data_IF_952822249671
#
_entry.id   IF_952822249671
#
_cell.length_a   1.000
_cell.length_b   1.000
_cell.length_c   1.000
_cell.angle_alpha   90.00
_cell.angle_beta   90.00
_cell.angle_gamma   90.00
#
_symmetry.space_group_name_H-M   'P 1'
#
loop_
_entity.id
_entity.type
_entity.pdbx_description
1 polymer ?
#
# COMPACT_ATOMS: atom_id res chain seq x y z
N UNK A 1 13.03 15.45 -2.63
CA UNK A 1 12.86 16.60 -2.71
C UNK A 1 14.08 17.58 -3.39
N UNK A 2 14.76 16.97 -3.06
CA UNK A 2 16.07 17.76 -3.82
C UNK A 2 15.78 18.01 -5.56
N UNK A 3 16.32 16.54 -5.88
CA UNK A 3 15.73 16.32 -7.13
C UNK A 3 14.91 17.12 -8.33
N UNK A 4 13.77 16.90 -7.26
CA UNK A 4 12.34 18.18 -7.95
C UNK A 4 12.82 19.50 -8.21
N UNK A 5 14.03 19.93 -6.86
CA UNK A 5 14.17 21.59 -6.92
C UNK A 5 15.26 21.68 -7.69
N UNK A 6 16.12 20.68 -8.42
CA UNK A 6 16.96 20.71 -9.37
C UNK A 6 16.53 21.01 -10.86
N UNK A 7 15.58 20.03 -11.27
CA UNK A 7 14.55 19.73 -11.72
C UNK A 7 13.79 20.70 -12.59
N UNK A 8 13.30 21.61 -11.35
CA UNK A 8 12.04 22.67 -11.41
C UNK A 8 10.84 21.61 -11.38
N UNK A 9 10.69 20.59 -11.09
CA UNK A 9 9.87 19.87 -11.24
C UNK A 9 8.61 20.13 -10.21
N UNK A 10 7.14 20.00 -9.85
CA UNK A 10 6.46 19.85 -9.20
C UNK A 10 5.82 18.06 -8.31
N UNK A 11 6.15 17.80 -7.87
CA UNK A 11 5.49 16.38 -7.19
C UNK A 11 5.05 15.96 -6.46
N UNK A 12 4.30 15.14 -6.25
CA UNK A 12 3.58 14.34 -5.24
C UNK A 12 4.10 13.07 -4.39
N UNK A 13 4.08 12.97 -2.99
CA UNK A 13 4.82 12.16 -2.54
C UNK A 13 3.54 11.38 -2.07
N UNK A 14 3.47 9.54 -2.87
CA UNK A 14 2.18 8.98 -2.51
C UNK A 14 2.84 7.64 -1.61
N UNK A 15 2.83 7.86 -0.39
CA UNK A 15 3.51 6.64 0.74
C UNK A 15 2.21 5.12 0.09
N UNK A 16 2.73 4.23 -0.71
CA UNK A 16 2.38 3.45 -1.00
C UNK A 16 2.63 2.00 -0.07
N UNK A 17 1.53 2.02 1.03
CA UNK A 17 1.80 1.43 2.05
C UNK A 17 1.19 -0.03 1.94
N UNK A 18 1.09 -0.92 3.25
CA UNK A 18 0.47 -2.10 3.24
C UNK A 18 -1.30 -2.07 2.97
N UNK A 19 -1.72 -2.84 1.99
CA UNK A 19 -3.23 -3.19 1.76
C UNK A 19 -3.79 -3.49 3.25
N UNK A 20 -3.29 -3.85 4.23
CA UNK A 20 -4.04 -4.96 5.31
C UNK A 20 -3.44 -4.12 6.26
N UNK A 21 -3.36 -2.84 6.34
CA UNK A 21 -3.17 -1.80 7.09
C UNK A 21 -2.04 -1.52 8.11
N UNK A 22 -1.16 -2.43 8.01
CA UNK A 22 0.24 -2.51 8.76
C UNK A 22 0.94 -1.44 8.42
N UNK A 23 1.84 -1.16 8.97
CA UNK A 23 3.25 -0.02 9.50
C UNK A 23 2.99 1.08 10.08
N UNK A 24 3.85 1.69 9.92
CA UNK A 24 4.27 2.65 10.87
C UNK A 24 3.26 4.21 10.93
N UNK A 25 1.79 3.85 10.89
CA UNK A 25 0.83 4.95 10.76
C UNK A 25 0.58 5.14 11.81
N UNK A 26 0.30 6.34 12.26
CA UNK A 26 0.19 7.86 11.61
C UNK A 26 1.76 8.72 11.26
N UNK A 27 2.84 8.18 12.21
CA UNK A 27 3.86 8.01 11.86
C UNK A 27 5.09 8.43 10.58
N UNK A 28 5.07 7.81 9.78
CA UNK A 28 5.23 8.04 8.76
C UNK A 28 4.90 9.11 7.89
N UNK A 29 3.27 9.31 7.56
CA UNK A 29 2.98 10.26 6.77
C UNK A 29 3.06 11.62 7.65
N UNK A 30 2.97 11.53 8.96
CA UNK A 30 3.24 12.88 9.80
C UNK A 30 4.61 13.59 9.27
N UNK A 31 5.71 12.75 9.61
CA UNK A 31 6.74 12.91 9.02
C UNK A 31 7.32 13.51 7.68
N UNK A 32 6.55 12.53 6.50
CA UNK A 32 6.66 13.27 5.25
C UNK A 32 6.27 14.29 5.45
N UNK A 33 4.84 15.06 5.75
CA UNK A 33 4.58 16.03 5.68
C UNK A 33 5.22 17.01 6.33
N UNK A 34 5.48 17.15 7.39
CA UNK A 34 6.88 17.99 8.38
C UNK A 34 8.01 18.40 7.44
N UNK A 35 8.34 16.91 6.97
CA UNK A 35 9.43 17.49 6.25
C UNK A 35 9.44 18.71 4.69
N UNK A 36 7.51 18.45 3.96
CA UNK A 36 7.37 18.89 2.78
C UNK A 36 6.82 20.48 2.89
N UNK A 37 6.48 20.23 4.03
CA UNK A 37 6.32 21.96 4.91
C UNK A 37 6.98 22.81 5.27
N UNK A 38 8.35 22.34 6.08
CA UNK A 38 9.14 23.09 6.17
C UNK A 38 10.05 23.54 4.65
N UNK A 39 10.56 22.08 3.80
CA UNK A 39 11.21 22.67 2.76
C UNK A 39 11.17 23.98 1.63
N UNK A 40 9.55 23.63 1.50
CA UNK A 40 8.62 23.98 0.50
C UNK A 40 7.75 25.14 0.53
N UNK A 41 7.61 25.45 1.82
CA UNK A 41 6.49 26.36 2.32
C UNK A 41 5.32 26.19 1.69
N UNK A 42 4.96 24.98 1.82
CA UNK A 42 3.37 24.54 0.97
C UNK A 42 2.82 23.61 2.22
N UNK A 43 1.78 24.30 2.59
CA UNK A 43 0.63 23.52 3.36
C UNK A 43 0.07 21.79 3.06
N UNK A 44 0.29 21.28 3.57
CA UNK A 44 -0.46 20.07 3.25
C UNK A 44 -2.13 19.94 4.05
N UNK A 45 -3.23 20.04 3.30
CA UNK A 45 -4.32 20.37 3.99
C UNK A 45 -4.70 18.98 4.75
N UNK A 46 -4.54 17.85 4.12
CA UNK A 46 -5.15 16.70 4.70
C UNK A 46 -4.72 15.11 4.27
N UNK A 47 -4.98 13.99 4.51
CA UNK A 47 -4.30 12.80 4.56
C UNK A 47 -4.75 11.68 3.71
N UNK A 48 -4.84 11.42 2.75
CA UNK A 48 -5.69 10.66 2.14
C UNK A 48 -5.66 9.20 2.25
N UNK A 49 -6.01 8.24 2.66
CA UNK A 49 -6.15 6.66 2.73
C UNK A 49 -6.81 5.76 2.12
N UNK A 50 -6.14 5.18 0.85
CA UNK A 50 -6.86 4.49 -0.29
C UNK A 50 -6.44 3.41 0.05
N UNK A 51 -7.02 2.10 1.00
CA UNK A 51 -6.25 1.25 0.93
C UNK A 51 -6.35 -0.10 -0.08
N UNK A 52 -7.67 -0.12 -0.69
CA UNK A 52 -7.59 -0.72 -2.17
C UNK A 52 -6.74 -1.04 -2.63
N UNK A 53 -6.90 -2.34 -3.12
CA UNK A 53 -5.78 -3.18 -4.23
C UNK A 53 -6.35 -4.70 -4.73
N UNK A 54 -7.14 -4.18 -5.84
CA UNK A 54 -8.30 -5.47 -6.39
C UNK A 54 -7.96 -6.78 -6.49
N UNK A 55 -6.35 -7.29 -7.19
CA UNK A 55 -5.98 -8.06 -7.47
C UNK A 55 -5.10 -8.73 -5.91
N UNK A 56 -4.80 -7.73 -4.64
CA UNK A 56 -4.80 -8.53 -3.29
C UNK A 56 -5.97 -8.98 -2.77
N UNK A 57 -7.06 -8.54 -3.53
CA UNK A 57 -8.38 -9.02 -2.85
C UNK A 57 -8.74 -8.32 -1.60
N UNK A 58 -8.71 -6.69 -1.68
CA UNK A 58 -8.65 -5.81 -0.72
C UNK A 58 -9.23 -4.91 -1.04
N UNK A 59 -10.55 -4.34 -0.28
CA UNK A 59 -11.63 -3.60 -0.82
C UNK A 59 -12.24 -2.86 0.50
N UNK A 60 -12.66 -1.29 0.45
CA UNK A 60 -13.34 -0.63 1.00
C UNK A 60 -14.85 -0.44 1.30
N UNK A 61 -15.87 -0.76 1.53
CA UNK A 61 -17.27 -0.77 1.72
C UNK A 61 -18.13 -0.23 2.84
N UNK A 62 -18.82 0.61 2.88
CA UNK A 62 -19.28 1.13 4.00
C UNK A 62 -18.62 1.38 5.40
N UNK A 63 -16.92 2.24 4.65
CA UNK A 63 -15.57 2.83 5.45
C UNK A 63 -15.22 1.34 6.07
N UNK A 64 -15.89 0.11 5.76
CA UNK A 64 -15.08 -0.71 6.42
C UNK A 64 -14.37 -1.39 5.33
N UNK A 65 -12.90 -2.12 5.89
CA UNK A 65 -12.17 -2.24 4.95
C UNK A 65 -12.46 -3.94 4.66
N UNK A 66 -12.42 -4.08 4.04
CA UNK A 66 -12.00 -6.37 3.70
C UNK A 66 -11.18 -7.01 3.04
N UNK A 67 -10.54 -8.01 3.56
CA UNK A 67 -9.77 -8.85 2.72
C UNK A 67 -10.50 -9.83 2.73
N UNK A 68 -10.41 -10.39 1.29
CA UNK A 68 -10.98 -11.45 0.62
C UNK A 68 -10.44 -12.84 0.89
N UNK A 69 -10.95 -13.97 1.36
CA UNK A 69 -9.65 -14.99 1.47
C UNK A 69 -11.22 -15.68 0.52
N UNK A 70 -10.70 -16.31 -0.87
CA UNK A 70 -11.30 -17.48 -1.20
C UNK A 70 -12.84 -17.12 -2.21
N UNK A 71 -13.49 -15.80 -1.40
CA UNK A 71 -14.58 -15.29 -2.19
C UNK A 71 -15.25 -14.79 -1.27
N UNK A 72 -14.53 -14.97 0.18
CA UNK A 72 -15.22 -14.47 1.32
C UNK A 72 -14.87 -13.12 1.56
N UNK A 73 -15.22 -12.22 1.85
CA UNK A 73 -14.89 -10.82 2.53
C UNK A 73 -14.67 -11.02 3.80
N UNK A 74 -12.98 -11.16 4.56
CA UNK A 74 -13.48 -10.81 6.26
C UNK A 74 -12.88 -9.34 6.29
N UNK A 75 -13.53 -9.19 7.35
CA UNK A 75 -13.08 -6.97 8.15
C UNK A 75 -11.72 -7.35 8.20
N UNK A 76 -11.06 -6.42 8.04
CA UNK A 76 -9.63 -6.12 7.79
C UNK A 76 -8.92 -6.51 9.79
N UNK A 77 -9.87 -6.22 10.87
CA UNK A 77 -9.84 -6.04 12.22
C UNK A 77 -9.55 -7.73 12.83
N UNK A 78 -10.45 -8.66 11.69
CA UNK A 78 -10.64 -9.63 12.11
C UNK A 78 -9.89 -10.72 11.44
N UNK A 79 -8.87 -10.38 10.94
CA UNK A 79 -7.85 -11.11 10.42
C UNK A 79 -6.24 -11.34 11.21
N UNK A 80 -5.50 -12.72 10.73
CA UNK A 80 -4.17 -12.28 10.73
C UNK A 80 -3.60 -10.70 10.79
N UNK A 81 -3.92 -9.94 9.90
CA UNK A 81 -2.79 -8.93 9.84
C UNK A 81 -3.23 -7.79 10.81
N UNK A 82 -4.49 -8.05 11.34
CA UNK A 82 -4.58 -6.99 12.53
C UNK A 82 -3.74 -7.94 13.93
N UNK A 83 -3.42 -8.80 14.30
CA UNK A 83 -2.93 -9.49 15.03
C UNK A 83 -1.50 -9.56 15.15
N UNK A 84 -1.08 -8.84 14.04
CA UNK A 84 1.02 -8.30 14.19
C UNK A 84 1.59 -7.46 15.39
N UNK A 85 2.51 -8.04 15.61
CA UNK A 85 3.18 -8.34 16.87
C UNK A 85 3.35 -6.61 16.90
N UNK A 86 3.55 -5.96 15.79
CA UNK A 86 4.49 -4.59 16.04
C UNK A 86 2.93 -3.31 14.99
N UNK A 87 2.67 -4.00 14.46
CA UNK A 87 1.55 -2.94 13.61
C UNK A 87 -0.27 -3.36 13.88
N UNK A 88 -0.44 -4.13 14.65
CA UNK A 88 -1.59 -4.52 15.17
C UNK A 88 -2.44 -3.16 15.23
N UNK A 89 -4.23 -3.70 14.88
CA UNK A 89 -5.01 -3.12 14.87
C UNK A 89 -6.05 -3.96 15.23
N UNK A 90 -7.23 -3.00 15.47
CA UNK A 90 -8.74 -3.92 15.93
C UNK A 90 -10.19 -3.45 15.43
N UNK A 91 -9.98 -2.19 14.87
CA UNK A 91 -10.99 -1.75 14.20
C UNK A 91 -10.60 -2.14 12.34
N UNK A 92 -12.01 -2.69 11.70
CA UNK A 92 -11.96 -2.23 10.68
C UNK A 92 -12.60 -1.77 10.08
N UNK A 93 -13.23 -0.41 10.38
CA UNK A 93 -14.01 0.94 10.00
C UNK A 93 -12.88 1.79 9.69
N UNK A 94 -12.12 1.93 8.89
CA UNK A 94 -11.35 3.10 8.69
C UNK A 94 -11.39 4.49 9.47
N UNK A 95 -12.31 4.77 9.60
CA UNK A 95 -13.02 6.07 10.57
C UNK A 95 -11.92 5.68 12.25
N UNK A 96 -12.50 4.64 12.28
CA UNK A 96 -12.32 4.27 13.59
C UNK A 96 -10.55 3.31 13.98
N UNK A 97 -10.43 2.83 12.74
CA UNK A 97 -8.79 2.77 12.90
C UNK A 97 -8.09 4.34 12.57
N UNK A 98 -8.12 5.25 11.91
CA UNK A 98 -7.46 6.50 12.08
C UNK A 98 -7.98 7.04 13.62
N UNK A 99 -8.75 7.03 14.09
CA UNK A 99 -8.70 7.44 15.32
C UNK A 99 -7.97 6.46 16.57
N UNK A 100 -8.06 5.19 16.27
CA UNK A 100 -7.38 4.27 17.06
C UNK A 100 -5.44 4.74 16.68
N UNK A 101 -5.16 4.60 15.80
CA UNK A 101 -4.21 4.51 15.54
C UNK A 101 -3.18 6.50 15.59
N UNK A 102 -4.02 7.28 15.65
CA UNK A 102 -3.64 8.50 16.07
C UNK A 102 -3.73 8.90 17.64
N UNK A 103 -4.05 7.83 18.09
CA UNK A 103 -4.85 7.86 19.51
C UNK A 103 -5.43 8.45 19.84
N UNK A 104 -6.57 9.12 19.40
CA UNK A 104 -7.72 10.05 19.57
C UNK A 104 -7.70 11.45 18.79
N UNK A 105 -6.08 11.76 18.27
CA UNK A 105 -6.05 13.06 17.62
C UNK A 105 -6.53 13.54 16.51
N UNK A 106 -7.10 12.49 15.80
CA UNK A 106 -8.82 12.47 14.73
C UNK A 106 -9.73 11.62 14.74
N UNK A 107 -10.76 12.40 15.52
CA UNK A 107 -12.02 11.95 15.70
C UNK A 107 -12.25 10.98 14.41
N UNK A 108 -13.11 9.78 14.89
CA UNK A 108 -13.84 9.10 13.69
C UNK A 108 -14.80 9.78 12.96
N UNK A 109 -15.44 10.57 14.30
CA UNK A 109 -16.72 11.67 13.41
C UNK A 109 -16.29 12.95 12.23
N UNK A 110 -14.72 13.20 12.46
CA UNK A 110 -14.44 14.30 12.02
C UNK A 110 -13.72 13.77 10.40
N UNK A 111 -13.35 13.04 10.20
CA UNK A 111 -13.18 11.88 9.21
C UNK A 111 -13.93 11.51 8.00
N UNK A 112 -13.14 12.91 6.91
CA UNK A 112 -14.12 12.87 5.54
C UNK A 112 -14.05 10.99 4.71
N UNK A 113 -15.33 11.15 4.47
CA UNK A 113 -15.90 9.97 4.05
C UNK A 113 -16.15 9.83 2.41
N UNK A 114 -15.54 9.43 1.20
CA UNK A 114 -15.93 9.41 0.27
C UNK A 114 -16.83 7.82 -0.09
N UNK A 115 -18.38 7.90 -0.50
CA UNK A 115 -18.76 7.14 -0.68
C UNK A 115 -18.89 5.92 -1.72
N UNK A 116 -19.51 5.20 -1.68
CA UNK A 116 -19.15 4.09 -3.09
C UNK A 116 -20.52 5.09 -3.75
N UNK A 117 -21.77 5.67 -2.49
CA UNK A 117 -22.68 5.94 -3.68
C UNK A 117 -22.37 7.07 -4.29
N UNK A 118 -21.33 8.03 -3.93
CA UNK A 118 -21.34 9.28 -4.48
C UNK A 118 -19.98 9.30 -5.97
N UNK A 119 -19.34 8.22 -5.29
CA UNK A 119 -18.42 7.51 -6.82
C UNK A 119 -19.02 6.90 -7.95
N UNK A 120 -19.79 5.96 -7.48
CA UNK A 120 -20.42 5.17 -8.80
C UNK A 120 -22.02 6.21 -9.26
N UNK A 121 -22.67 6.98 -8.67
CA UNK A 121 -23.25 8.10 -9.59
C UNK A 121 -22.77 9.17 -10.06
N UNK A 122 -21.30 9.30 -10.31
CA UNK A 122 -20.05 9.79 -11.08
C UNK A 122 -20.23 11.35 -10.09
N UNK A 123 -20.82 11.44 -8.72
CA UNK A 123 -20.53 12.91 -8.06
C UNK A 123 -19.42 13.56 -8.02
N UNK A 124 -18.87 13.28 -9.19
CA UNK A 124 -17.07 14.45 -9.20
C UNK A 124 -17.49 15.69 -8.41
N UNK A 125 -18.30 16.63 -8.34
CA UNK A 125 -18.17 18.05 -8.15
C UNK A 125 -18.79 17.88 -6.28
N UNK A 126 -19.30 16.94 -6.06
CA UNK A 126 -19.68 16.31 -4.69
C UNK A 126 -17.93 16.08 -3.92
N UNK A 127 -17.47 15.32 -4.47
CA UNK A 127 -16.56 14.62 -3.95
C UNK A 127 -15.74 15.60 -3.78
N UNK A 128 -15.22 16.70 -5.16
CA UNK A 128 -14.19 17.88 -5.28
C UNK A 128 -14.81 18.63 -4.09
N UNK A 129 -16.06 18.77 -3.90
CA UNK A 129 -16.20 19.99 -2.73
C UNK A 129 -15.86 19.68 -1.45
N UNK A 130 -16.19 18.17 -1.26
CA UNK A 130 -15.88 17.24 0.47
C UNK A 130 -14.17 17.49 0.07
N UNK A 131 -13.43 17.26 -1.16
CA UNK A 131 -11.93 17.69 -0.74
C UNK A 131 -11.41 18.62 -0.69
N UNK A 132 -12.66 19.82 -1.32
CA UNK A 132 -11.95 21.17 -0.80
C UNK A 132 -12.45 21.66 0.25
N UNK A 133 -13.53 21.24 1.43
CA UNK A 133 -13.68 21.68 2.32
C UNK A 133 -12.59 20.72 3.49
N UNK A 134 -11.50 19.82 3.20
CA UNK A 134 -10.58 19.21 3.80
C UNK A 134 -9.63 20.29 4.21
N UNK A 135 -9.16 19.98 6.08
CA UNK A 135 -7.80 21.35 6.55
C UNK A 135 -7.49 20.49 7.74
N UNK A 136 -6.39 21.19 8.00
CA UNK A 136 -5.70 20.61 9.35
C UNK A 136 -5.09 19.24 9.19
N UNK A 137 -4.74 19.02 8.46
CA UNK A 137 -4.23 17.35 8.08
C UNK A 137 -5.49 16.41 8.26
N UNK A 138 -6.97 16.90 8.24
CA UNK A 138 -7.75 15.84 8.60
C UNK A 138 -7.59 14.67 7.43
N UNK A 139 -8.37 13.93 7.89
CA UNK A 139 -7.98 12.34 7.29
C UNK A 139 -9.14 12.20 6.41
N UNK A 140 -8.94 11.46 5.04
CA UNK A 140 -9.99 11.64 4.08
C UNK A 140 -9.94 9.34 3.52
N UNK A 141 -11.36 9.07 3.81
CA UNK A 141 -10.88 7.55 3.46
C UNK A 141 -11.71 7.35 2.38
N UNK A 142 -11.51 6.46 1.83
CA UNK A 142 -11.68 6.48 -0.14
C UNK A 142 -12.49 5.09 0.44
N UNK A 143 -13.83 4.91 -0.04
CA UNK A 143 -14.21 3.26 -0.36
C UNK A 143 -14.37 3.07 -1.77
N UNK A 144 -13.86 1.69 -2.06
CA UNK A 144 -13.54 1.49 -3.53
C UNK A 144 -13.78 0.20 -3.45
N UNK A 145 -14.45 -0.72 -4.65
CA UNK A 145 -14.30 -2.15 -4.72
C UNK A 145 -14.08 -2.36 -5.95
N UNK A 146 -13.68 -1.29 -7.31
CA UNK A 146 -14.11 -1.66 -8.39
C UNK A 146 -12.63 -0.20 -9.27
N UNK A 147 -11.73 -0.51 -10.04
CA UNK A 147 -11.25 0.47 -10.57
C UNK A 147 -12.05 1.97 -10.98
N UNK A 148 -13.20 1.68 -11.52
CA UNK A 148 -14.19 2.74 -11.91
C UNK A 148 -14.03 3.47 -10.89
N UNK A 149 -14.47 3.16 -9.33
CA UNK A 149 -14.32 3.53 -7.98
C UNK A 149 -12.96 4.37 -7.95
N UNK A 150 -12.01 4.18 -8.38
CA UNK A 150 -10.80 4.55 -8.28
C UNK A 150 -10.89 5.73 -9.33
N UNK A 151 -11.02 5.84 -10.25
CA UNK A 151 -11.46 6.90 -11.73
C UNK A 151 -12.03 7.62 -11.21
N UNK A 152 -13.46 7.74 -10.53
CA UNK A 152 -14.14 9.24 -10.18
C UNK A 152 -13.17 9.54 -9.10
N UNK A 153 -12.84 9.07 -8.23
CA UNK A 153 -11.93 9.94 -7.03
C UNK A 153 -10.52 10.49 -8.00
N UNK A 154 -10.29 9.84 -8.74
CA UNK A 154 -8.87 10.46 -9.15
C UNK A 154 -9.38 11.53 -9.84
N UNK A 155 -10.44 11.82 -10.73
CA UNK A 155 -11.26 12.60 -11.20
C UNK A 155 -11.05 13.96 -10.54
N UNK A 156 -12.22 13.71 -9.38
CA UNK A 156 -12.02 14.84 -8.44
C UNK A 156 -10.77 14.95 -7.59
N UNK A 157 -10.31 13.77 -7.31
CA UNK A 157 -8.97 14.87 -7.12
C UNK A 157 -8.21 15.48 -7.59
N UNK A 158 -7.98 15.59 -9.15
CA UNK A 158 -7.06 16.14 -9.80
C UNK A 158 -7.71 17.81 -9.88
N UNK A 159 -9.37 18.05 -9.78
CA UNK A 159 -9.68 19.07 -9.56
C UNK A 159 -9.44 19.95 -8.75
N UNK A 160 -9.40 19.51 -7.79
CA UNK A 160 -8.92 19.47 -6.26
C UNK A 160 -7.55 20.34 -5.67
N UNK A 161 -6.67 19.06 -6.58
CA UNK A 161 -5.33 19.95 -6.58
C UNK A 161 -4.90 20.93 -7.93
N UNK A 162 -5.70 21.05 -8.64
CA UNK A 162 -5.24 22.36 -9.47
C UNK A 162 -6.22 23.58 -8.83
N UNK A 163 -6.92 23.17 -8.13
CA UNK A 163 -7.47 24.46 -7.11
C UNK A 163 -6.66 24.54 -5.85
N UNK A 164 -5.37 24.25 -5.76
CA UNK A 164 -4.20 24.30 -4.84
C UNK A 164 -4.46 23.69 -3.08
N UNK A 165 -5.34 22.70 -3.43
CA UNK A 165 -5.33 21.33 -2.23
C UNK A 165 -3.79 20.80 -2.65
N UNK A 166 -3.55 20.50 -1.46
CA UNK A 166 -2.39 19.21 -1.78
C UNK A 166 -2.75 18.54 -0.49
N UNK A 167 -2.36 17.13 -0.56
CA UNK A 167 -2.51 15.68 0.38
C UNK A 167 -1.46 15.47 0.20
N UNK A 168 -1.45 14.60 1.68
CA UNK A 168 -0.21 13.60 2.20
C UNK A 168 -1.16 12.04 1.65
N UNK A 169 -0.61 11.11 1.04
CA UNK A 169 -1.40 9.91 0.55
C UNK A 169 -0.74 8.43 1.01
N UNK A 170 -1.82 7.66 1.89
CA UNK A 170 -1.46 6.33 2.86
C UNK A 170 -2.25 5.38 1.93
N UNK A 171 -1.30 4.77 0.88
CA UNK A 171 -2.25 4.28 -0.14
C UNK A 171 -1.88 2.98 -0.32
N UNK A 172 -3.04 1.43 -0.84
CA UNK A 172 -2.04 0.49 -1.64
C UNK A 172 -2.08 0.70 -3.00
N UNK A 173 -1.78 -0.47 -4.16
CA UNK A 173 -1.00 0.03 -5.36
C UNK A 173 -2.04 0.09 -6.26
N UNK A 174 -3.42 -0.33 -6.16
CA UNK A 174 -4.47 -0.05 -6.98
C UNK A 174 -4.56 1.45 -7.08
N UNK A 175 -4.52 2.61 -6.31
CA UNK A 175 -4.67 3.94 -6.18
C UNK A 175 -3.34 4.66 -7.26
N UNK A 176 -2.09 4.02 -7.27
CA UNK A 176 -0.86 4.46 -7.61
C UNK A 176 -0.74 3.72 -8.94
N UNK A 177 -1.49 2.79 -9.65
CA UNK A 177 -1.91 2.81 -11.06
C UNK A 177 -3.12 3.78 -11.63
N UNK A 178 -4.14 3.89 -10.69
CA UNK A 178 -4.57 4.79 -11.73
C UNK A 178 -4.41 6.88 -11.43
N UNK A 179 -3.91 6.74 -10.44
CA UNK A 179 -3.28 8.11 -10.56
C UNK A 179 -2.19 8.24 -11.74
N UNK A 180 -1.39 7.36 -11.00
CA UNK A 180 -0.08 7.16 -12.36
C UNK A 180 -0.10 6.83 -13.65
N UNK A 181 -1.40 6.73 -13.98
CA UNK A 181 -2.27 6.33 -15.42
C UNK A 181 -1.23 5.10 -16.28
N UNK A 182 -0.51 4.29 -15.39
CA UNK A 182 -0.05 2.85 -15.72
C UNK A 182 -0.91 2.10 -16.16
N UNK A 183 -0.77 1.45 -17.77
CA UNK A 183 -1.90 0.30 -18.82
C UNK A 183 -1.36 -1.05 -17.89
N UNK A 184 -2.77 -1.39 -18.18
CA UNK A 184 -2.52 -2.98 -18.02
C UNK A 184 -1.79 -3.29 -18.80
N UNK A 185 -1.04 -4.51 -18.86
CA UNK A 185 0.25 -5.34 -19.49
C UNK A 185 -0.14 -6.36 -19.06
N UNK A 186 -0.37 -7.67 -20.17
CA UNK A 186 -0.58 -9.13 -20.13
C UNK A 186 0.83 -9.49 -18.86
N UNK A 187 0.50 -10.94 -18.05
CA UNK A 187 1.28 -11.77 -17.47
C UNK A 187 2.78 -11.54 -18.55
N UNK A 188 3.95 -11.26 -17.74
CA UNK A 188 4.92 -11.65 -18.24
C UNK A 188 5.19 -13.10 -18.72
N UNK A 189 5.78 -13.45 -19.88
CA UNK A 189 6.11 -15.24 -19.52
C UNK A 189 7.57 -15.51 -19.83
N UNK A 190 7.78 -16.62 -19.82
CA UNK A 190 9.11 -16.83 -19.77
C UNK A 190 10.29 -16.48 -21.01
N UNK A 191 9.57 -16.12 -22.11
CA UNK A 191 10.24 -15.20 -23.20
C UNK A 191 10.40 -14.06 -22.86
N UNK A 192 9.74 -13.49 -21.92
CA UNK A 192 9.53 -11.86 -21.77
C UNK A 192 10.81 -11.51 -20.31
N UNK A 193 10.98 -12.72 -19.37
CA UNK A 193 11.56 -12.74 -18.24
C UNK A 193 13.22 -13.33 -18.63
N UNK A 194 13.30 -13.96 -19.19
CA UNK A 194 14.45 -15.10 -19.82
C UNK A 194 15.45 -14.89 -20.93
N UNK A 195 16.32 -13.85 -21.03
CA UNK A 195 17.22 -13.63 -22.34
C UNK A 195 17.54 -14.84 -23.08
N UNK A 196 17.20 -14.09 -23.99
CA UNK A 196 17.71 -15.43 -25.94
C UNK A 196 18.91 -16.12 -25.35
N UNK A 197 19.12 -17.36 -25.32
CA UNK A 197 20.83 -17.82 -25.07
C UNK A 197 21.06 -17.79 -23.74
N UNK A 198 20.53 -17.50 -22.59
CA UNK A 198 20.66 -17.16 -21.27
C UNK A 198 20.96 -18.72 -20.58
N UNK A 199 22.14 -19.36 -19.91
CA UNK A 199 22.12 -20.44 -19.75
C UNK A 199 22.51 -21.08 -18.11
N UNK A 200 22.30 -19.59 -17.62
CA UNK A 200 22.63 -19.44 -15.77
C UNK A 200 21.43 -19.82 -15.51
N UNK A 201 21.40 -20.55 -14.07
CA UNK A 201 20.21 -21.27 -13.30
C UNK A 201 19.39 -19.46 -12.71
N UNK A 202 18.25 -19.93 -11.76
CA UNK A 202 17.35 -18.81 -11.73
C UNK A 202 17.71 -18.05 -9.78
N UNK A 203 17.33 -17.55 -9.01
CA UNK A 203 17.18 -17.62 -7.77
C UNK A 203 15.79 -17.12 -7.87
N UNK A 204 15.12 -17.77 -6.45
CA UNK A 204 13.91 -17.28 -6.01
C UNK A 204 14.27 -17.24 -4.58
N UNK A 205 14.09 -16.19 -4.01
CA UNK A 205 14.00 -15.89 -2.61
C UNK A 205 12.66 -15.85 -2.17
N UNK A 206 12.69 -16.51 -1.46
CA UNK A 206 11.23 -16.75 -0.18
C UNK A 206 11.33 -16.49 1.56
N UNK A 207 10.97 -14.91 1.39
CA UNK A 207 11.09 -14.37 3.26
C UNK A 207 9.81 -14.46 3.91
N UNK A 208 8.79 -14.42 3.12
CA UNK A 208 7.42 -14.40 3.56
C UNK A 208 7.12 -15.32 4.87
N UNK A 209 6.40 -15.03 5.62
CA UNK A 209 5.71 -16.09 6.32
C UNK A 209 4.56 -16.67 6.64
N UNK A 210 3.44 -15.55 5.53
CA UNK A 210 2.17 -15.64 5.14
C UNK A 210 1.87 -17.14 5.16
N UNK A 211 0.33 -17.65 5.61
CA UNK A 211 -0.01 -18.33 4.94
C UNK A 211 -0.02 -19.08 3.64
N UNK A 212 -0.35 -17.71 3.04
CA UNK A 212 -0.02 -18.21 1.00
C UNK A 212 1.25 -18.23 0.62
N UNK A 213 2.12 -17.81 0.88
CA UNK A 213 3.55 -17.73 0.85
C UNK A 213 4.15 -19.08 1.01
N UNK A 214 3.72 -19.92 2.32
CA UNK A 214 4.25 -21.26 2.98
C UNK A 214 3.03 -22.22 2.26
N UNK A 215 1.76 -21.50 1.56
CA UNK A 215 1.28 -22.92 0.52
C UNK A 215 1.83 -23.09 -1.02
N UNK A 216 2.52 -21.59 -1.49
CA UNK A 216 3.20 -21.63 -2.61
C UNK A 216 4.84 -22.33 -2.22
N UNK A 217 5.56 -22.47 -1.48
CA UNK A 217 6.41 -22.65 -1.10
C UNK A 217 6.49 -24.20 -0.93
N UNK A 218 5.51 -24.99 -0.30
CA UNK A 218 4.97 -26.58 -0.62
C UNK A 218 4.41 -26.53 -2.23
N UNK A 219 4.01 -25.77 -2.95
CA UNK A 219 4.08 -26.53 -4.39
C UNK A 219 5.43 -26.23 -4.56
N UNK A 220 6.31 -25.10 -4.69
CA UNK A 220 7.36 -24.92 -5.61
C UNK A 220 7.87 -26.09 -5.00
N UNK A 221 8.31 -26.83 -3.59
CA UNK A 221 9.07 -28.10 -3.66
C UNK A 221 8.85 -29.49 -4.53
N UNK A 222 7.15 -29.06 -4.94
CA UNK A 222 7.41 -30.42 -5.70
C UNK A 222 7.71 -30.35 -7.82
N UNK A 223 8.90 -29.51 -7.63
CA UNK A 223 9.61 -29.24 -8.79
C UNK A 223 10.48 -29.51 -8.68
N UNK A 224 10.99 -30.45 -9.66
CA UNK A 224 11.63 -30.87 -10.18
C UNK A 224 13.63 -29.87 -10.34
N UNK A 225 14.61 -30.63 -9.98
CA UNK A 225 15.77 -29.55 -10.56
C UNK A 225 15.52 -28.32 -9.60
N UNK A 226 14.94 -28.07 -8.22
CA UNK A 226 15.37 -26.99 -7.78
C UNK A 226 15.95 -27.38 -6.48
N UNK A 227 17.52 -26.58 -6.62
CA UNK A 227 17.97 -26.86 -5.13
C UNK A 227 17.56 -25.81 -3.77
N UNK A 228 17.30 -26.12 -2.95
CA UNK A 228 16.52 -25.51 -1.75
C UNK A 228 17.77 -25.06 -0.63
N UNK A 229 18.01 -24.13 -0.39
CA UNK A 229 18.79 -23.32 0.42
C UNK A 229 18.07 -22.49 1.95
N UNK A 230 17.97 -23.19 2.81
CA UNK A 230 17.42 -22.50 4.01
C UNK A 230 18.16 -21.97 4.54
N UNK A 231 17.95 -20.15 4.58
CA UNK A 231 18.63 -19.38 5.17
C UNK A 231 18.28 -19.91 6.84
N UNK A 232 19.68 -19.51 7.31
CA UNK A 232 19.21 -19.85 9.42
C UNK A 232 19.18 -18.35 9.84
N UNK A 233 17.97 -17.73 9.92
CA UNK A 233 17.63 -16.41 10.40
C UNK A 233 18.07 -15.92 11.99
N UNK A 234 17.93 -17.22 12.57
CA UNK A 234 18.14 -17.08 14.10
C UNK A 234 20.08 -16.61 14.45
N UNK A 235 21.15 -16.97 13.11
CA UNK A 235 22.07 -16.38 13.30
C UNK A 235 22.14 -14.92 13.22
N UNK A 236 21.51 -14.51 12.76
CA UNK A 236 21.31 -12.57 12.78
C UNK A 236 21.29 -12.10 14.00
N UNK A 237 20.66 -12.56 14.60
CA UNK A 237 20.48 -12.45 16.42
C UNK A 237 21.73 -13.14 17.16
N UNK A 238 22.83 -14.08 16.79
CA UNK A 238 23.66 -14.15 17.65
C UNK A 238 25.12 -13.29 17.00
N UNK A 239 24.83 -12.51 16.02
CA UNK A 239 25.81 -11.78 15.23
C UNK A 239 27.25 -12.15 14.32
N UNK A 240 26.30 -13.29 13.80
CA UNK A 240 26.86 -14.37 13.36
C UNK A 240 25.85 -14.53 11.51
N UNK A 241 25.60 -13.15 11.08
CA UNK A 241 25.22 -13.14 9.45
C UNK A 241 26.03 -12.98 8.75
N UNK A 242 27.58 -12.43 8.62
CA UNK A 242 28.48 -12.88 7.72
C UNK A 242 28.78 -14.42 7.39
N UNK A 243 28.82 -14.94 8.46
CA UNK A 243 29.19 -17.02 8.06
C UNK A 243 27.82 -17.51 7.82
N UNK A 244 26.68 -16.80 7.52
CA UNK A 244 25.12 -17.14 7.41
C UNK A 244 25.18 -17.14 5.93
N UNK A 245 25.60 -15.73 5.43
CA UNK A 245 25.95 -14.90 4.12
C UNK A 245 27.00 -15.83 3.19
N UNK A 246 28.08 -15.81 3.74
CA UNK A 246 29.10 -16.78 3.22
C UNK A 246 28.67 -18.53 3.01
N UNK A 247 28.01 -19.26 3.78
CA UNK A 247 27.50 -20.18 3.45
C UNK A 247 26.45 -20.31 2.30
N UNK A 248 25.56 -19.52 2.46
CA UNK A 248 24.56 -19.28 1.82
C UNK A 248 24.67 -18.80 0.10
N UNK A 249 25.88 -17.92 -0.14
CA UNK A 249 26.54 -17.47 -1.13
C UNK A 249 26.92 -18.54 -1.75
N UNK A 250 28.11 -19.54 -1.38
CA UNK A 250 28.81 -21.05 -1.79
C UNK A 250 28.03 -21.89 -2.26
N UNK A 251 26.72 -22.04 -1.61
CA UNK A 251 25.92 -22.98 -2.17
C UNK A 251 25.30 -22.37 -3.46
N UNK A 252 24.78 -21.35 -3.32
CA UNK A 252 24.08 -20.57 -4.69
C UNK A 252 25.01 -21.00 -5.93
N UNK A 253 26.38 -21.05 -6.00
CA UNK A 253 27.03 -20.93 -7.10
C UNK A 253 27.95 -22.26 -7.31
N UNK A 254 26.99 -22.96 -6.97
CA UNK A 254 27.56 -24.87 -7.20
C UNK A 254 26.31 -24.92 -8.16
#
# INVERSE_FOLDING_TARGET
MQAAKELNQEFIIISRSDSTLRGHYPLETKLLKECIESENNTKIHGEILFPFFKEGGRFTADDIHYVNYGGKLVPAGETEFAKDKTFGYTHSNLCEYVEEKTAGEYKASDVTRISLYSLRNGEVNVIKHQLMEVNNFNKVIVNALDYCDVRVFCTALYQALAEGKRFMFRTAASFVKVVGGVSDIPLLTSKDMVKEGNTNGGIIVVGSHTQKTTSQLEELKKVEGLEFIKFQSDLVLEDRLDEEVARVVSLSEK
#
